data_IF_621725657597
#
_entry.id   IF_621725657597
#
_cell.length_a   1.000
_cell.length_b   1.000
_cell.length_c   1.000
_cell.angle_alpha   90.00
_cell.angle_beta   90.00
_cell.angle_gamma   90.00
#
_symmetry.space_group_name_H-M   'P 1'
#
loop_
_entity.id
_entity.type
_entity.pdbx_description
1 polymer ?
#
# COMPACT_ATOMS: atom_id res chain seq x y z
N UNK A 1 18.22 -79.75 24.00
CA UNK A 1 17.07 -79.17 23.74
C UNK A 1 17.55 -77.71 23.10
N UNK A 2 17.12 -77.11 22.05
CA UNK A 2 17.37 -76.15 21.11
C UNK A 2 15.87 -75.53 21.77
N UNK A 3 16.22 -74.40 22.21
CA UNK A 3 15.26 -73.16 22.78
C UNK A 3 14.62 -72.76 21.39
N UNK A 4 13.42 -72.91 21.28
CA UNK A 4 12.95 -72.54 19.71
C UNK A 4 12.34 -70.91 19.90
N UNK A 5 12.67 -69.61 19.10
CA UNK A 5 12.46 -68.84 20.04
C UNK A 5 10.98 -68.25 19.97
N UNK A 6 10.45 -67.07 20.39
CA UNK A 6 9.35 -66.83 20.87
C UNK A 6 8.55 -66.20 19.43
N UNK A 7 7.30 -66.36 19.59
CA UNK A 7 6.64 -65.70 18.34
C UNK A 7 6.63 -64.46 18.15
N UNK A 8 6.81 -64.00 19.34
CA UNK A 8 6.81 -62.33 18.97
C UNK A 8 8.50 -62.12 18.27
N UNK A 9 9.59 -62.78 18.33
CA UNK A 9 11.05 -62.65 17.61
C UNK A 9 10.61 -63.03 16.08
N UNK A 10 9.41 -63.63 15.70
CA UNK A 10 9.45 -64.03 14.27
C UNK A 10 8.46 -63.47 13.88
N UNK A 11 7.57 -62.64 14.17
CA UNK A 11 6.71 -61.29 13.84
C UNK A 11 7.91 -59.86 13.36
N UNK A 12 8.16 -60.71 11.69
CA UNK A 12 9.18 -59.67 10.97
C UNK A 12 7.96 -57.97 10.95
N UNK A 13 8.54 -57.07 10.99
CA UNK A 13 7.23 -55.91 10.65
C UNK A 13 7.00 -56.34 9.19
N UNK A 14 5.64 -55.45 9.03
CA UNK A 14 5.47 -55.69 7.78
C UNK A 14 5.39 -54.37 6.76
N UNK A 15 6.08 -55.13 5.42
CA UNK A 15 6.89 -53.80 4.84
C UNK A 15 6.00 -52.87 4.47
N UNK A 16 4.60 -53.19 4.31
CA UNK A 16 3.62 -52.35 3.51
C UNK A 16 3.45 -50.96 4.29
N UNK A 17 3.25 -51.99 5.60
CA UNK A 17 2.95 -50.69 7.23
C UNK A 17 4.25 -49.65 6.90
N UNK A 18 5.22 -50.18 6.77
CA UNK A 18 6.19 -48.98 7.16
C UNK A 18 6.30 -48.29 5.83
N UNK A 19 6.92 -48.75 4.77
CA UNK A 19 6.43 -47.67 3.09
C UNK A 19 5.11 -46.80 3.68
N UNK A 20 4.09 -46.91 4.05
CA UNK A 20 2.94 -46.01 3.89
C UNK A 20 3.10 -44.98 5.43
N UNK A 21 3.95 -45.45 6.70
CA UNK A 21 4.60 -44.77 7.25
C UNK A 21 5.50 -43.51 6.86
N UNK A 22 6.82 -44.48 6.20
CA UNK A 22 7.04 -43.54 5.27
C UNK A 22 6.77 -42.27 4.25
N UNK A 23 5.55 -42.53 3.54
CA UNK A 23 4.95 -41.48 2.83
C UNK A 23 4.26 -40.53 3.74
N UNK A 24 3.44 -41.01 4.50
CA UNK A 24 2.89 -40.03 5.40
C UNK A 24 3.96 -39.04 6.32
N UNK A 25 5.09 -39.84 6.85
CA UNK A 25 6.21 -38.29 7.01
C UNK A 25 6.20 -37.60 6.28
N UNK A 26 6.64 -38.18 4.92
CA UNK A 26 7.29 -37.35 3.83
C UNK A 26 5.74 -36.37 3.60
N UNK A 27 4.85 -36.95 3.53
CA UNK A 27 3.64 -35.82 3.31
C UNK A 27 3.45 -34.59 4.41
N UNK A 28 3.91 -35.09 5.66
CA UNK A 28 4.00 -33.94 6.87
C UNK A 28 4.36 -32.65 7.00
N UNK A 29 6.00 -33.55 6.49
CA UNK A 29 6.75 -32.46 6.03
C UNK A 29 6.70 -31.57 5.07
N UNK A 30 6.29 -32.33 3.76
CA UNK A 30 5.90 -31.57 2.97
C UNK A 30 4.85 -30.02 2.92
N UNK A 31 3.90 -30.94 3.87
CA UNK A 31 2.77 -30.19 4.12
C UNK A 31 3.03 -28.61 5.28
N UNK A 32 4.13 -29.04 6.22
CA UNK A 32 4.56 -28.11 7.50
C UNK A 32 5.35 -27.29 6.46
N UNK A 33 6.28 -27.70 5.77
CA UNK A 33 6.87 -26.92 4.57
C UNK A 33 6.23 -26.03 4.10
N UNK A 34 5.60 -26.24 3.28
CA UNK A 34 4.81 -25.42 2.47
C UNK A 34 3.76 -24.54 3.19
N UNK A 35 2.78 -24.59 5.06
CA UNK A 35 2.59 -24.06 5.39
C UNK A 35 3.53 -22.59 6.21
N UNK A 36 5.11 -22.94 6.55
CA UNK A 36 5.52 -21.81 6.65
C UNK A 36 5.75 -21.19 4.76
N UNK A 37 5.82 -21.65 4.14
CA UNK A 37 5.79 -20.82 2.79
C UNK A 37 4.64 -19.91 2.62
N UNK A 38 3.52 -20.19 2.95
CA UNK A 38 2.25 -19.39 2.56
C UNK A 38 2.29 -18.65 3.73
N UNK A 39 3.11 -18.88 5.34
CA UNK A 39 3.00 -17.77 6.18
C UNK A 39 3.74 -16.38 5.72
N UNK A 40 5.37 -16.81 5.35
CA UNK A 40 6.24 -15.72 4.59
C UNK A 40 5.68 -15.07 3.72
N UNK A 41 5.03 -15.45 2.70
CA UNK A 41 4.19 -14.75 1.58
C UNK A 41 3.15 -14.07 1.94
N UNK A 42 2.06 -14.47 3.49
CA UNK A 42 1.32 -13.16 3.43
C UNK A 42 1.86 -12.73 4.24
N UNK A 43 2.85 -12.27 5.10
CA UNK A 43 3.89 -12.04 5.66
C UNK A 43 4.92 -10.57 4.70
N UNK A 44 5.10 -10.95 3.47
CA UNK A 44 5.11 -9.99 2.50
C UNK A 44 4.16 -9.06 1.57
N UNK A 45 2.81 -10.03 1.87
CA UNK A 45 1.87 -9.25 1.24
C UNK A 45 1.57 -7.91 1.91
N UNK A 46 1.19 -7.91 3.32
CA UNK A 46 1.34 -7.01 4.51
C UNK A 46 2.10 -5.92 4.55
N UNK A 47 3.46 -6.00 4.41
CA UNK A 47 5.01 -5.51 3.70
C UNK A 47 4.59 -4.77 2.89
N UNK A 48 4.13 -5.27 1.69
CA UNK A 48 3.72 -4.49 0.64
C UNK A 48 2.71 -3.14 0.91
N UNK A 49 1.27 -4.18 1.35
CA UNK A 49 0.48 -3.22 1.68
C UNK A 49 0.53 -2.19 2.60
N UNK A 50 1.41 -2.15 3.69
CA UNK A 50 1.76 -1.35 4.36
C UNK A 50 2.75 -0.04 4.27
N UNK A 51 3.33 -0.53 3.10
CA UNK A 51 4.46 0.29 2.41
C UNK A 51 3.87 1.14 0.95
N UNK A 52 2.48 0.86 0.73
CA UNK A 52 1.81 1.46 -0.26
C UNK A 52 0.74 2.58 0.74
N UNK A 53 0.05 1.84 1.43
CA UNK A 53 -0.70 2.97 2.61
C UNK A 53 0.48 3.67 3.08
N UNK A 54 1.70 4.02 3.54
CA UNK A 54 2.75 4.96 4.32
C UNK A 54 2.90 5.71 2.80
N UNK A 55 3.04 5.60 1.76
CA UNK A 55 3.43 6.38 0.77
C UNK A 55 2.41 7.23 0.15
N UNK A 56 1.47 6.57 0.20
CA UNK A 56 -0.15 7.31 0.14
C UNK A 56 -0.53 8.72 0.62
N UNK A 57 -0.28 8.14 2.63
CA UNK A 57 -0.21 9.40 3.41
C UNK A 57 0.94 10.18 3.17
N UNK A 58 1.94 10.16 3.10
CA UNK A 58 3.20 10.92 2.49
C UNK A 58 2.69 11.96 1.33
N UNK A 59 2.46 11.32 0.32
CA UNK A 59 1.57 12.06 -0.76
C UNK A 59 0.86 12.84 -0.16
N UNK A 60 -0.27 12.53 0.40
CA UNK A 60 -1.86 13.28 1.27
C UNK A 60 -1.27 14.57 1.69
N UNK A 61 -0.59 13.95 2.91
CA UNK A 61 0.23 15.17 3.69
C UNK A 61 1.47 15.94 3.12
N UNK A 62 2.24 15.57 1.79
CA UNK A 62 2.53 16.74 1.28
C UNK A 62 1.89 17.41 -0.06
N UNK A 63 0.41 16.92 -0.13
CA UNK A 63 -0.68 17.96 -0.60
C UNK A 63 -1.39 18.66 0.05
N UNK A 64 -1.31 18.14 1.16
CA UNK A 64 -1.91 18.95 2.07
C UNK A 64 -1.58 20.53 2.30
N UNK A 65 0.03 20.06 2.89
CA UNK A 65 1.22 21.34 3.16
C UNK A 65 1.14 21.97 1.66
N UNK A 66 1.48 21.65 0.56
CA UNK A 66 1.49 22.46 -0.34
C UNK A 66 0.02 23.08 -0.53
N UNK A 67 -1.19 22.82 -0.25
CA UNK A 67 -2.28 23.57 -0.68
C UNK A 67 -2.47 24.39 0.78
N UNK A 68 -1.87 24.61 1.29
CA UNK A 68 -2.40 25.63 2.81
C UNK A 68 -0.85 26.44 2.49
N UNK A 69 0.12 26.62 2.28
CA UNK A 69 0.89 27.47 1.56
C UNK A 69 0.66 28.09 0.29
N UNK A 70 -0.51 27.88 -0.86
CA UNK A 70 -0.54 28.59 -1.43
C UNK A 70 -1.91 29.29 -1.53
N UNK A 71 -2.85 28.50 -0.05
CA UNK A 71 -3.89 29.34 0.33
C UNK A 71 -3.10 30.42 1.40
N UNK A 72 -2.24 30.08 1.70
CA UNK A 72 -2.24 31.43 2.68
C UNK A 72 -0.94 32.41 1.94
N UNK A 73 -0.87 32.03 0.81
CA UNK A 73 -0.34 32.95 -0.23
C UNK A 73 -1.54 34.16 -0.68
N UNK A 74 -2.94 33.21 -0.96
CA UNK A 74 -3.91 34.27 -1.16
C UNK A 74 -4.19 35.13 -0.06
N UNK A 75 -4.12 34.65 1.47
CA UNK A 75 -4.65 35.27 2.08
C UNK A 75 -3.50 36.63 2.45
N UNK A 76 -2.45 36.13 2.37
CA UNK A 76 -1.64 37.51 2.52
C UNK A 76 -1.81 38.49 1.63
N UNK A 77 -2.39 38.09 0.52
CA UNK A 77 -2.63 39.07 -0.83
C UNK A 77 -4.35 39.64 -0.66
N UNK A 78 -5.23 39.28 0.18
CA UNK A 78 -6.18 39.72 -0.05
C UNK A 78 -6.34 39.09 1.77
N UNK A 79 -6.08 39.62 2.58
CA UNK A 79 -6.24 39.33 3.97
C UNK A 79 -8.13 39.29 4.54
N UNK A 80 -8.42 39.71 3.63
CA UNK A 80 -10.01 39.45 3.69
C UNK A 80 -10.82 38.44 3.67
N UNK A 81 -9.95 37.07 3.03
CA UNK A 81 -10.72 36.41 2.86
C UNK A 81 -10.18 34.99 4.06
N UNK A 82 -9.74 35.36 4.93
CA UNK A 82 -9.58 34.54 5.98
C UNK A 82 -10.46 34.82 7.11
N UNK A 83 -11.72 35.61 7.34
CA UNK A 83 -12.37 35.73 7.57
C UNK A 83 -13.96 34.89 7.09
N UNK A 84 -13.73 34.39 5.77
CA UNK A 84 -14.94 33.58 4.89
C UNK A 84 -14.64 32.09 4.98
N UNK A 85 -16.20 31.47 5.17
CA UNK A 85 -16.68 30.17 5.81
C UNK A 85 -16.15 29.75 4.01
N UNK A 86 -15.60 28.35 4.51
CA UNK A 86 -15.36 27.60 2.75
C UNK A 86 -16.29 27.98 1.65
N UNK A 87 -17.61 27.80 2.00
CA UNK A 87 -18.01 28.06 1.11
C UNK A 87 -18.15 29.74 0.54
N UNK A 88 -18.02 30.53 1.79
CA UNK A 88 -17.81 31.79 0.98
C UNK A 88 -16.94 32.12 -0.47
N UNK A 89 -15.41 31.39 0.90
CA UNK A 89 -14.19 31.23 -0.02
C UNK A 89 -14.55 30.65 -1.40
N UNK A 90 -15.09 29.76 -1.64
CA UNK A 90 -15.19 29.28 -3.13
C UNK A 90 -16.26 30.40 -4.21
N UNK A 91 -17.22 30.65 -3.31
CA UNK A 91 -17.99 31.68 -4.14
C UNK A 91 -17.21 33.02 -4.30
N UNK A 92 -16.78 33.59 -3.57
CA UNK A 92 -15.17 34.68 -3.96
C UNK A 92 -14.35 34.33 -4.90
N UNK A 93 -13.71 32.66 -5.12
CA UNK A 93 -13.15 32.53 -6.44
C UNK A 93 -14.23 32.53 -7.63
N UNK A 94 -15.39 32.04 -7.59
CA UNK A 94 -16.39 31.83 -8.77
C UNK A 94 -16.39 33.10 -9.12
N UNK A 95 -16.42 34.35 -7.98
CA UNK A 95 -16.89 35.70 -9.02
C UNK A 95 -15.75 36.26 -9.18
N UNK A 96 -14.50 35.81 -8.58
CA UNK A 96 -12.95 36.32 -8.74
C UNK A 96 -13.23 36.19 -11.03
N UNK A 97 -13.16 34.54 -10.92
CA UNK A 97 -13.14 33.82 -12.28
C UNK A 97 -13.65 34.49 -13.03
N UNK A 98 -15.19 34.95 -13.04
CA UNK A 98 -16.25 35.34 -13.66
C UNK A 98 -15.84 36.64 -14.48
N UNK A 99 -15.05 37.13 -14.41
CA UNK A 99 -14.62 39.03 -14.35
C UNK A 99 -14.26 38.40 -16.23
N UNK A 100 -14.88 39.06 -17.05
CA UNK A 100 -14.78 39.14 -18.51
C UNK A 100 -13.01 39.48 -18.85
N UNK A 101 -12.22 38.84 -19.46
CA UNK A 101 -10.90 38.93 -19.95
C UNK A 101 -10.22 37.94 -18.76
N UNK A 102 -10.31 37.50 -17.39
CA UNK A 102 -9.62 36.94 -16.91
C UNK A 102 -8.83 35.68 -17.14
N UNK A 103 -9.66 34.79 -17.95
CA UNK A 103 -9.42 33.60 -18.24
C UNK A 103 -8.15 33.55 -19.41
N UNK A 104 -8.03 34.66 -20.62
CA UNK A 104 -7.30 35.08 -21.30
C UNK A 104 -6.37 35.62 -20.91
N UNK A 105 -6.31 36.10 -19.58
CA UNK A 105 -5.09 36.34 -18.51
C UNK A 105 -4.28 35.23 -18.52
N UNK A 106 -4.84 34.88 -17.43
CA UNK A 106 -4.34 33.17 -16.81
C UNK A 106 -4.05 32.54 -18.19
N UNK A 107 -4.30 32.40 -19.15
CA UNK A 107 -4.13 31.48 -20.14
C UNK A 107 -2.36 31.96 -20.34
N UNK A 108 -2.34 33.39 -21.01
CA UNK A 108 -0.87 33.97 -20.94
C UNK A 108 -0.38 33.66 -19.59
N UNK A 109 -0.60 34.08 -18.59
CA UNK A 109 0.42 34.16 -17.74
C UNK A 109 0.98 32.49 -17.81
N UNK A 110 0.30 31.52 -17.77
CA UNK A 110 0.65 29.86 -17.90
C UNK A 110 1.28 30.08 -18.90
N UNK A 111 1.18 30.59 -20.01
CA UNK A 111 2.14 30.20 -20.96
C UNK A 111 3.53 30.44 -21.14
N UNK A 112 3.29 32.31 -20.58
CA UNK A 112 4.60 32.64 -20.08
C UNK A 112 5.67 31.83 -19.15
N UNK A 113 4.82 31.62 -18.19
CA UNK A 113 5.36 30.37 -16.80
C UNK A 113 6.60 29.06 -17.85
N UNK A 114 5.61 28.60 -18.71
CA UNK A 114 6.27 27.20 -18.93
C UNK A 114 7.19 27.85 -19.98
N UNK A 115 7.27 28.82 -20.91
CA UNK A 115 7.99 29.21 -21.62
C UNK A 115 9.57 29.17 -20.37
N UNK A 116 9.54 30.12 -19.30
CA UNK A 116 10.58 30.35 -18.65
C UNK A 116 11.27 28.89 -17.78
N UNK A 117 10.28 27.83 -17.86
CA UNK A 117 10.93 26.63 -17.18
C UNK A 117 11.53 25.89 -18.11
N UNK A 118 11.32 26.36 -19.74
CA UNK A 118 12.28 25.66 -20.64
C UNK A 118 13.38 25.99 -21.51
N UNK A 119 13.83 27.00 -21.09
CA UNK A 119 15.27 27.44 -21.04
C UNK A 119 16.29 27.32 -20.00
#
# INVERSE_FOLDING_TARGET
MADKPSILEQLHPNPNLEKLRNEKLKWKTKMDEAEVKVHQSDHKVTLEENRIETKEKESRAARTHRLCTRAGHIEFLIPETKELTDNQFMEFCDALFSFPGIRAHIERILFDIKLKEMD
#
